data_IF_115875853267
#
_entry.id   IF_115875853267
#
_cell.length_a   1.000
_cell.length_b   1.000
_cell.length_c   1.000
_cell.angle_alpha   90.00
_cell.angle_beta   90.00
_cell.angle_gamma   90.00
#
_symmetry.space_group_name_H-M   'P 1'
#
loop_
_entity.id
_entity.type
_entity.pdbx_description
1 polymer ?
#
# COMPACT_ATOMS: atom_id res chain seq x y z
N UNK A 1 -4.93 -10.46 23.94
CA UNK A 1 -4.10 -9.75 24.56
C UNK A 1 -2.74 -9.22 23.46
N UNK A 2 -4.09 -8.50 22.07
CA UNK A 2 -3.11 -7.83 21.23
C UNK A 2 -2.18 -6.65 21.79
N UNK A 3 -1.10 -6.91 22.09
CA UNK A 3 0.14 -6.58 22.70
C UNK A 3 1.07 -6.10 21.44
N UNK A 4 0.75 -5.15 20.26
CA UNK A 4 1.82 -4.97 19.56
C UNK A 4 1.21 -3.88 18.15
N UNK A 5 0.43 -2.89 18.86
CA UNK A 5 0.55 -1.68 18.31
C UNK A 5 1.93 -0.92 17.90
N UNK A 6 2.84 -1.77 17.37
CA UNK A 6 3.60 -0.75 17.11
C UNK A 6 2.94 0.47 15.99
N UNK A 7 3.11 1.57 16.37
CA UNK A 7 2.69 2.79 15.54
C UNK A 7 3.42 2.82 14.74
N UNK A 8 2.55 2.09 12.85
CA UNK A 8 3.11 1.80 12.12
C UNK A 8 3.24 3.39 11.58
N UNK A 9 4.76 3.89 11.20
CA UNK A 9 4.56 5.27 10.57
C UNK A 9 4.27 4.94 9.48
N UNK A 10 3.20 6.29 8.59
CA UNK A 10 2.61 6.43 7.46
C UNK A 10 4.04 6.45 6.69
N UNK A 11 3.62 5.79 5.36
CA UNK A 11 4.58 5.91 4.19
C UNK A 11 4.85 7.40 4.09
N UNK A 12 3.92 8.53 3.49
CA UNK A 12 4.39 9.80 3.51
C UNK A 12 5.57 10.14 5.03
N UNK A 13 5.73 9.76 5.59
CA UNK A 13 6.34 10.45 6.64
C UNK A 13 7.88 9.94 6.31
N UNK A 14 7.97 8.45 5.79
CA UNK A 14 9.26 7.68 5.59
C UNK A 14 10.35 8.52 4.69
N UNK A 15 11.68 8.71 5.23
CA UNK A 15 12.41 9.79 4.03
C UNK A 15 12.71 8.91 3.02
N UNK A 16 12.87 7.30 3.18
CA UNK A 16 13.10 6.61 2.20
C UNK A 16 12.01 6.24 0.97
N UNK A 17 10.92 7.08 1.22
CA UNK A 17 9.65 7.27 0.36
C UNK A 17 9.31 8.15 -0.27
N UNK A 18 10.23 9.47 -0.68
CA UNK A 18 10.04 11.08 -0.66
C UNK A 18 9.97 10.93 -1.88
N UNK A 19 10.77 10.23 -2.74
CA UNK A 19 11.30 10.31 -4.44
C UNK A 19 9.71 9.48 -4.70
N UNK A 20 8.87 8.96 -4.34
CA UNK A 20 7.43 8.66 -4.73
C UNK A 20 6.64 9.03 -4.18
N UNK A 21 5.24 9.47 -5.99
CA UNK A 21 4.66 10.29 -5.60
C UNK A 21 3.10 9.00 -5.36
N UNK A 22 2.01 8.90 -4.28
CA UNK A 22 1.79 7.46 -4.18
C UNK A 22 0.31 7.65 -4.94
N UNK A 23 0.23 6.91 -5.97
CA UNK A 23 -1.04 6.64 -7.00
C UNK A 23 -2.60 6.41 -5.95
N UNK A 24 -3.25 7.64 -6.21
CA UNK A 24 -4.57 7.04 -5.38
C UNK A 24 -5.61 5.82 -6.49
N UNK A 25 -6.34 5.04 -5.36
CA UNK A 25 -7.81 4.36 -6.26
C UNK A 25 -8.50 5.26 -7.31
N UNK A 26 -8.86 4.91 -8.35
CA UNK A 26 -9.54 5.42 -9.79
C UNK A 26 -10.90 4.56 -10.04
N UNK A 27 -11.56 4.90 -8.78
CA UNK A 27 -12.69 4.40 -8.98
C UNK A 27 -13.96 5.40 -9.93
N UNK A 28 -13.45 6.14 -10.55
CA UNK A 28 -14.18 6.40 -11.89
C UNK A 28 -15.10 8.25 -11.38
N UNK A 29 -15.90 8.94 -11.65
CA UNK A 29 -16.67 9.82 -11.30
C UNK A 29 -17.89 9.61 -10.49
N UNK A 30 -18.42 8.27 -10.87
CA UNK A 30 -19.76 7.85 -9.88
C UNK A 30 -19.59 6.52 -9.33
N UNK A 31 -18.75 6.61 -8.65
CA UNK A 31 -18.32 4.90 -7.52
C UNK A 31 -19.23 4.48 -6.99
N UNK A 32 -19.27 3.01 -7.32
CA UNK A 32 -20.33 2.01 -6.60
C UNK A 32 -19.39 1.22 -5.77
N UNK A 33 -19.99 1.07 -4.60
CA UNK A 33 -19.45 0.13 -3.94
C UNK A 33 -18.13 0.27 -3.66
N UNK A 34 -18.24 1.68 -2.95
CA UNK A 34 -16.87 2.13 -2.78
C UNK A 34 -16.41 1.99 -1.14
N UNK A 35 -15.56 1.41 -0.76
CA UNK A 35 -14.43 0.71 0.65
C UNK A 35 -14.39 2.16 1.34
N UNK A 36 -15.05 2.18 2.68
CA UNK A 36 -14.56 3.40 3.31
C UNK A 36 -13.40 2.85 4.03
N UNK A 37 -12.16 2.96 3.60
CA UNK A 37 -10.78 2.37 3.82
C UNK A 37 -10.21 3.32 5.32
N UNK A 38 -9.32 2.62 5.95
CA UNK A 38 -9.11 3.23 7.10
C UNK A 38 -7.65 4.54 6.60
N UNK A 39 -6.83 5.19 6.77
CA UNK A 39 -6.03 6.08 6.21
C UNK A 39 -5.00 4.88 6.02
N UNK A 40 -4.43 4.18 7.41
CA UNK A 40 -3.03 3.45 6.67
C UNK A 40 -3.29 2.15 5.71
N UNK A 41 -4.59 1.82 5.26
CA UNK A 41 -4.48 0.83 4.14
C UNK A 41 -4.61 1.78 2.89
N UNK A 42 -5.74 3.18 2.76
CA UNK A 42 -5.08 3.79 1.86
C UNK A 42 -3.49 4.40 1.23
N UNK A 43 -3.27 4.99 2.03
CA UNK A 43 -1.45 5.23 2.21
C UNK A 43 -0.69 3.90 1.58
N UNK A 44 -1.00 2.85 2.21
CA UNK A 44 -0.40 1.53 2.13
C UNK A 44 -0.89 1.35 0.63
N UNK A 45 -1.86 0.94 0.09
CA UNK A 45 -2.19 0.86 -1.21
C UNK A 45 -1.53 2.02 -2.56
N UNK A 46 -1.83 3.44 -1.90
CA UNK A 46 -1.52 4.18 -3.21
C UNK A 46 -0.01 4.24 -2.96
N UNK A 47 0.91 4.20 -2.32
CA UNK A 47 2.18 3.66 -2.34
C UNK A 47 2.60 2.36 -3.10
N UNK A 48 1.99 1.19 -3.01
CA UNK A 48 1.54 0.21 -4.12
C UNK A 48 1.47 -0.09 -5.41
N UNK A 49 0.29 1.00 -5.57
CA UNK A 49 0.28 1.16 -6.97
C UNK A 49 1.15 2.22 -7.48
N UNK A 50 1.95 3.02 -6.68
CA UNK A 50 2.87 4.16 -7.54
C UNK A 50 3.89 3.32 -8.26
N UNK A 51 4.36 2.15 -6.87
CA UNK A 51 5.37 1.15 -7.14
C UNK A 51 5.17 0.13 -8.38
N UNK A 52 4.16 -0.23 -8.23
CA UNK A 52 3.48 -1.63 -8.68
C UNK A 52 3.68 -0.70 -10.96
N UNK A 53 3.00 0.57 -10.77
CA UNK A 53 2.66 1.49 -11.75
C UNK A 53 4.12 1.60 -12.58
N UNK A 54 5.37 1.93 -11.70
CA UNK A 54 7.02 2.18 -11.87
C UNK A 54 7.54 0.99 -12.24
N UNK A 55 7.12 -0.23 -12.27
CA UNK A 55 7.77 -1.46 -12.23
C UNK A 55 8.80 -1.29 -11.33
N UNK A 56 8.75 -0.70 -10.23
CA UNK A 56 10.56 -0.86 -8.88
C UNK A 56 10.48 -2.29 -8.54
N UNK A 57 11.70 -2.45 -8.64
CA UNK A 57 12.10 -3.91 -8.04
C UNK A 57 12.99 -3.75 -6.91
N UNK A 58 12.90 -3.26 -6.03
CA UNK A 58 14.05 -2.92 -4.69
C UNK A 58 13.35 -3.81 -3.43
N UNK A 59 14.38 -3.61 -2.21
CA UNK A 59 14.20 -4.08 -1.22
C UNK A 59 13.18 -3.65 -0.55
N UNK A 60 13.04 -2.22 -0.66
CA UNK A 60 11.99 -1.58 0.30
C UNK A 60 10.19 -1.64 -0.89
N UNK A 61 10.46 -1.96 -1.65
CA UNK A 61 9.10 -2.55 -2.43
C UNK A 61 8.81 -4.29 -2.05
N UNK A 62 9.50 -4.67 -1.84
CA UNK A 62 9.19 -6.21 -1.06
C UNK A 62 8.80 -5.85 0.25
N UNK A 63 9.68 -5.46 0.88
CA UNK A 63 8.84 -5.24 2.72
C UNK A 63 7.79 -4.10 2.46
N UNK A 64 7.19 -3.56 1.62
CA UNK A 64 5.82 -2.72 1.19
C UNK A 64 4.93 -3.72 0.98
N UNK A 65 5.34 -4.81 -0.20
CA UNK A 65 4.10 -5.88 -0.56
C UNK A 65 3.98 -6.59 0.84
N UNK A 66 4.82 -6.52 1.93
CA UNK A 66 4.26 -7.52 2.79
C UNK A 66 3.43 -6.76 4.11
N UNK A 67 3.67 -5.84 3.86
CA UNK A 67 2.41 -4.79 4.67
C UNK A 67 1.20 -4.83 3.65
N UNK A 68 1.30 -4.82 2.31
CA UNK A 68 -0.28 -4.62 1.83
C UNK A 68 -1.00 -6.00 1.98
N UNK A 69 0.04 -7.28 2.07
CA UNK A 69 -0.54 -8.48 2.67
C UNK A 69 -1.14 -8.69 3.75
N UNK A 70 -0.73 -7.86 4.32
CA UNK A 70 -1.58 -8.42 6.10
C UNK A 70 -2.79 -7.36 6.11
N UNK A 71 -2.55 -6.52 5.40
CA UNK A 71 -4.00 -5.65 5.41
C UNK A 71 -4.82 -5.99 4.41
N UNK A 72 -4.50 -7.02 3.12
CA UNK A 72 -5.37 -7.73 2.57
C UNK A 72 -4.84 -8.85 1.59
N UNK A 73 -5.21 -9.88 2.42
CA UNK A 73 -4.23 -11.02 1.73
C UNK A 73 -5.07 -11.66 0.80
N UNK A 74 -6.16 -11.17 0.75
CA UNK A 74 -6.88 -11.86 -0.51
C UNK A 74 -6.85 -10.96 -1.86
N UNK A 75 -5.51 -10.05 -1.36
CA UNK A 75 -5.21 -9.35 -2.81
C UNK A 75 -4.37 -10.30 -3.67
N UNK A 76 -4.50 -10.99 -4.69
CA UNK A 76 -3.64 -11.53 -5.70
C UNK A 76 -2.91 -10.66 -6.88
N UNK A 77 -3.05 -9.75 -7.13
CA UNK A 77 -2.01 -8.51 -7.55
C UNK A 77 -1.32 -8.32 -6.64
N UNK A 78 -0.88 -8.20 -5.70
CA UNK A 78 0.00 -7.97 -4.05
C UNK A 78 0.84 -9.10 -4.33
N UNK A 79 0.40 -10.54 -4.20
CA UNK A 79 1.20 -11.86 -4.26
C UNK A 79 1.58 -12.26 -5.19
N UNK A 80 1.34 -11.92 -6.90
CA UNK A 80 2.08 -11.85 -8.06
C UNK A 80 3.53 -11.47 -8.09
N UNK A 81 3.56 -9.61 -7.36
CA UNK A 81 4.32 -8.99 -7.26
C UNK A 81 5.92 -9.17 -6.30
N UNK A 82 5.00 -10.02 -5.40
CA UNK A 82 5.93 -10.87 -4.17
C UNK A 82 6.52 -11.43 -4.73
N UNK A 83 6.39 -12.08 -5.64
CA UNK A 83 7.41 -13.27 -6.20
C UNK A 83 8.86 -12.71 -6.95
#
# INVERSE_FOLDING_TARGET
MDSDEEERIPYSLRKEWSDVTPLPQDDGPDPVVSIAYKDEFRETMDYFRAVYHSDERSARSLDLTSDAIELNPGNYTILYIGK
#
